data_IF_476657253410
#
_entry.id   IF_476657253410
#
_cell.length_a   1.000
_cell.length_b   1.000
_cell.length_c   1.000
_cell.angle_alpha   90.00
_cell.angle_beta   90.00
_cell.angle_gamma   90.00
#
_symmetry.space_group_name_H-M   'P 1'
#
loop_
_entity.id
_entity.type
_entity.pdbx_description
1 polymer ?
#
# COMPACT_ATOMS: atom_id res chain seq x y z
N UNK A 1 -5.05 7.64 -12.14
CA UNK A 1 -3.99 8.15 -11.08
C UNK A 1 -4.14 6.85 -9.88
N UNK A 2 -3.35 5.91 -9.94
CA UNK A 2 -3.62 5.18 -8.82
C UNK A 2 -2.43 5.59 -7.80
N UNK A 3 -3.05 6.67 -7.08
CA UNK A 3 -2.37 6.54 -5.62
C UNK A 3 -3.51 6.06 -4.46
N UNK A 4 -2.35 5.41 -2.99
CA UNK A 4 -2.87 5.19 -2.36
C UNK A 4 -3.96 6.57 -1.53
N UNK A 5 -5.37 6.22 -1.24
CA UNK A 5 -6.21 7.18 -0.85
C UNK A 5 -6.16 7.02 0.40
N UNK A 6 -5.52 6.71 1.49
CA UNK A 6 -6.03 6.76 2.94
C UNK A 6 -5.44 7.59 3.81
N UNK A 7 -5.75 8.06 4.66
CA UNK A 7 -5.56 8.83 5.88
C UNK A 7 -4.63 8.12 7.35
N UNK A 8 -3.34 8.49 7.12
CA UNK A 8 -3.16 7.94 8.49
C UNK A 8 -3.34 8.91 9.93
N UNK A 9 -4.35 8.43 10.73
CA UNK A 9 -4.42 9.33 12.51
C UNK A 9 -3.17 8.84 13.07
N UNK A 10 -2.09 10.18 13.40
CA UNK A 10 -1.44 9.54 14.16
C UNK A 10 -1.41 10.80 15.25
N UNK A 11 -1.46 10.38 16.39
CA UNK A 11 -1.57 11.33 17.50
C UNK A 11 -2.68 12.55 17.35
N UNK A 12 -3.72 12.56 16.41
CA UNK A 12 -4.89 13.12 16.39
C UNK A 12 -4.76 13.94 15.60
N UNK A 13 -3.81 13.63 14.11
CA UNK A 13 -3.41 14.66 12.63
C UNK A 13 -3.00 13.45 12.05
N UNK A 14 -4.31 14.24 10.62
CA UNK A 14 -4.82 13.41 9.35
C UNK A 14 -3.68 13.67 8.61
N UNK A 15 -2.98 12.41 8.05
CA UNK A 15 -2.01 12.18 7.13
C UNK A 15 -2.39 12.07 6.06
N UNK A 16 -2.33 12.73 4.85
CA UNK A 16 -2.30 11.37 3.29
C UNK A 16 -1.41 10.76 3.46
N UNK A 17 -1.68 9.84 2.88
CA UNK A 17 -1.23 8.35 2.45
C UNK A 17 -0.31 8.65 1.02
N UNK A 18 0.76 9.48 1.61
CA UNK A 18 1.90 9.35 0.43
C UNK A 18 2.80 8.23 0.59
N UNK A 19 3.02 6.70 0.19
CA UNK A 19 3.41 6.25 0.47
C UNK A 19 3.71 5.11 -0.91
N UNK A 20 4.68 4.83 -1.24
CA UNK A 20 5.80 4.25 -2.20
C UNK A 20 4.58 3.23 -2.69
N UNK A 21 3.84 3.01 -3.76
CA UNK A 21 3.35 1.84 -4.50
C UNK A 21 4.00 0.74 -4.46
N UNK A 22 3.18 -0.52 -4.33
CA UNK A 22 3.88 -1.81 -4.67
C UNK A 22 3.38 -2.66 -5.47
N UNK A 23 3.89 -3.15 -6.38
CA UNK A 23 3.42 -4.11 -7.50
C UNK A 23 3.37 -5.66 -6.77
N UNK A 24 2.37 -6.29 -7.05
CA UNK A 24 2.01 -7.85 -6.55
C UNK A 24 2.94 -8.40 -7.70
N UNK A 25 3.66 -9.39 -7.74
CA UNK A 25 4.30 -10.03 -8.24
C UNK A 25 3.47 -11.18 -8.97
N UNK A 26 2.65 -12.09 -7.47
CA UNK A 26 2.28 -13.07 -7.77
C UNK A 26 0.82 -12.78 -8.13
N UNK A 27 -0.37 -11.61 -8.34
CA UNK A 27 -1.43 -11.39 -8.75
C UNK A 27 -1.00 -10.19 -9.21
N UNK A 28 -0.96 -9.29 -9.62
CA UNK A 28 -0.52 -8.19 -10.21
C UNK A 28 -1.19 -7.19 -9.77
N UNK A 29 -1.50 -7.11 -8.59
CA UNK A 29 -2.73 -6.11 -7.76
C UNK A 29 -1.23 -4.88 -7.17
N UNK A 30 -2.03 -3.41 -7.53
CA UNK A 30 -0.87 -2.46 -7.37
C UNK A 30 -1.01 -1.67 -5.77
N UNK A 31 -0.24 -1.44 -4.81
CA UNK A 31 -1.19 -0.85 -3.34
C UNK A 31 0.49 -0.66 -2.85
N UNK A 32 -0.13 0.18 -1.59
CA UNK A 32 0.70 1.02 -0.75
C UNK A 32 1.38 -0.22 -0.12
N UNK A 33 2.48 -0.46 0.67
CA UNK A 33 2.96 -1.58 2.03
C UNK A 33 2.70 -0.63 3.15
N UNK A 34 1.12 -0.60 3.89
CA UNK A 34 1.08 -0.30 5.12
C UNK A 34 1.56 -0.87 6.41
N UNK A 35 1.75 -0.38 8.00
CA UNK A 35 2.47 -1.01 9.25
C UNK A 35 1.12 -0.81 9.44
N UNK A 36 -0.47 -0.51 9.27
CA UNK A 36 -1.28 -0.95 10.10
C UNK A 36 -2.73 -1.22 9.06
N UNK A 37 -3.33 -1.86 9.10
CA UNK A 37 -4.89 -1.84 8.43
C UNK A 37 -5.71 -1.02 8.44
N UNK A 38 -5.74 -0.04 9.88
CA UNK A 38 -6.13 1.63 9.39
C UNK A 38 -5.98 2.62 9.09
N UNK A 39 -4.67 2.46 8.29
CA UNK A 39 -4.11 3.93 8.47
C UNK A 39 -4.02 4.23 6.74
N UNK A 40 -3.82 3.19 5.82
CA UNK A 40 -4.01 3.52 4.86
C UNK A 40 -5.22 2.31 4.14
N UNK A 41 -6.15 2.54 3.06
CA UNK A 41 -7.12 1.91 2.73
C UNK A 41 -7.37 0.34 2.50
N UNK A 42 -6.89 -0.12 2.70
CA UNK A 42 -6.41 -1.94 2.45
C UNK A 42 -5.88 -1.99 1.01
N UNK A 43 -5.26 -0.65 0.37
CA UNK A 43 -4.88 -0.75 -0.85
C UNK A 43 -3.59 -1.60 -0.89
N UNK A 44 -3.39 -2.82 -1.38
CA UNK A 44 -2.21 -3.36 -1.65
C UNK A 44 -1.48 -4.48 -0.39
N UNK A 45 -0.49 -3.48 0.42
CA UNK A 45 -0.14 -4.55 1.07
C UNK A 45 0.09 -4.31 2.97
N UNK A 46 0.58 -5.38 3.49
CA UNK A 46 0.15 -5.32 4.96
C UNK A 46 1.62 -5.86 5.52
N UNK A 47 2.47 -5.09 5.46
CA UNK A 47 4.18 -5.75 6.16
C UNK A 47 4.79 -6.57 5.20
N UNK A 48 5.08 -6.25 3.51
CA UNK A 48 5.21 -6.88 2.73
C UNK A 48 4.22 -8.23 2.25
N UNK A 49 2.79 -7.82 2.86
CA UNK A 49 1.73 -9.63 2.80
C UNK A 49 0.95 -8.81 1.67
N UNK A 50 0.38 -9.09 0.79
CA UNK A 50 -0.64 -8.70 -0.38
C UNK A 50 -1.70 -8.78 0.46
N UNK A 51 -2.80 -7.77 0.53
CA UNK A 51 -3.86 -8.02 1.06
C UNK A 51 -4.54 -8.65 -0.05
N UNK A 52 -4.48 -8.87 -1.14
CA UNK A 52 -5.46 -9.20 -2.18
C UNK A 52 -5.17 -10.68 -2.39
N UNK A 53 -3.96 -11.22 -2.53
CA UNK A 53 -3.55 -12.89 -2.67
C UNK A 53 -3.11 -13.36 -1.39
N UNK A 54 -2.47 -12.72 -0.08
CA UNK A 54 -1.71 -13.68 1.11
C UNK A 54 -0.57 -13.31 0.92
N UNK A 55 -0.12 -13.57 -0.07
CA UNK A 55 1.30 -13.68 -0.39
C UNK A 55 2.14 -13.26 0.31
N UNK A 56 3.50 -12.95 0.84
CA UNK A 56 4.56 -12.31 1.66
C UNK A 56 5.48 -12.27 0.51
N UNK A 57 6.08 -11.15 0.45
CA UNK A 57 7.59 -10.56 0.07
C UNK A 57 7.90 -10.60 -1.42
N UNK A 58 6.27 -10.80 -2.25
CA UNK A 58 6.57 -11.12 -3.64
C UNK A 58 6.45 -9.51 -4.45
N UNK A 59 6.96 -8.50 -3.91
CA UNK A 59 6.42 -7.20 -4.08
C UNK A 59 7.83 -5.95 -5.04
N UNK A 60 7.17 -5.62 -5.90
CA UNK A 60 8.12 -4.53 -6.78
C UNK A 60 7.57 -2.94 -6.06
N UNK A 61 8.70 -2.25 -6.26
CA UNK A 61 8.27 -0.95 -6.61
C UNK A 61 7.61 -0.18 -7.67
N UNK A 62 6.89 0.19 -7.38
CA UNK A 62 5.93 0.70 -8.67
C UNK A 62 6.31 1.77 -9.11
N UNK A 63 7.28 2.28 -10.01
CA UNK A 63 7.27 3.60 -10.12
C UNK A 63 6.37 3.92 -11.37
N UNK A 64 5.63 4.92 -10.90
CA UNK A 64 4.99 6.00 -11.50
C UNK A 64 6.13 6.54 -12.68
N UNK A 65 6.73 6.55 -13.58
CA UNK A 65 6.72 7.68 -14.48
C UNK A 65 5.67 8.35 -14.96
N UNK A 66 6.02 9.62 -14.50
CA UNK A 66 4.81 10.54 -15.08
C UNK A 66 5.13 11.20 -16.23
#
# INVERSE_FOLDING_TARGET
MTRCLGTIIKEGKSHICHHTLYYCISCGSVGCDQYSFSQCSNQGFLYCKCLVCGVNGQSKIYYYDD
#
